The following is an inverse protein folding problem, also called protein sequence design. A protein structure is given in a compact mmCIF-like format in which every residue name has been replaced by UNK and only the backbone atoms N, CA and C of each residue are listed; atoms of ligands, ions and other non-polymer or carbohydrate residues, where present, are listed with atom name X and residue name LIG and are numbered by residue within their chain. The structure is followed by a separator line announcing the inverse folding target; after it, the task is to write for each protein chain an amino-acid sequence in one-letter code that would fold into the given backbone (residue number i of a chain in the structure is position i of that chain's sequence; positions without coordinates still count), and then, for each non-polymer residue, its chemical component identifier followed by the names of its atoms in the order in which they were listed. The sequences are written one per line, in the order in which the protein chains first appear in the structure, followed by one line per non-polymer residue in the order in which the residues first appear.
data_IF_571565509249
#
_entry.id   IF_571565509249
#
_cell.length_a   1.000
_cell.length_b   1.000
_cell.length_c   1.000
_cell.angle_alpha   90.00
_cell.angle_beta   90.00
_cell.angle_gamma   90.00
#
_symmetry.space_group_name_H-M   'P 1'
#
loop_
_entity.id
_entity.type
_entity.pdbx_description
1 polymer ?
#
# COMPACT_ATOMS: atom_id res chain seq x y z
N UNK A 1 10.97 -12.37 -11.30
CA UNK A 1 9.71 -11.54 -10.76
C UNK A 1 9.45 -12.26 -9.64
N UNK A 2 10.00 -13.65 -9.34
CA UNK A 2 9.13 -13.89 -7.97
C UNK A 2 10.14 -13.27 -6.59
N UNK A 3 11.54 -12.95 -6.54
CA UNK A 3 11.96 -11.76 -5.79
C UNK A 3 11.78 -10.45 -5.85
N UNK A 4 11.19 -9.76 -6.88
CA UNK A 4 10.51 -8.33 -6.70
C UNK A 4 9.36 -8.36 -6.14
N UNK A 5 8.09 -9.61 -6.27
CA UNK A 5 7.46 -10.11 -5.80
C UNK A 5 7.05 -10.24 -4.10
N UNK A 6 8.29 -10.81 -3.64
CA UNK A 6 8.28 -11.13 -2.66
C UNK A 6 8.97 -9.94 -1.31
N UNK A 7 9.73 -9.03 -2.55
CA UNK A 7 9.76 -7.67 -1.54
C UNK A 7 9.32 -6.78 -1.79
N UNK A 8 8.29 -6.70 -2.57
CA UNK A 8 7.21 -5.95 -2.42
C UNK A 8 6.39 -6.52 -1.08
N UNK A 9 6.08 -7.81 -0.97
CA UNK A 9 5.44 -8.43 0.00
C UNK A 9 6.13 -7.97 1.58
N UNK A 10 7.39 -7.67 1.07
CA UNK A 10 8.17 -7.62 2.84
C UNK A 10 7.89 -6.09 3.06
N UNK A 11 7.58 -4.95 1.80
CA UNK A 11 7.71 -3.83 1.93
C UNK A 11 5.84 -3.14 2.70
N UNK A 12 5.07 -4.36 2.04
CA UNK A 12 4.03 -3.91 2.34
C UNK A 12 3.69 -4.49 3.70
N UNK A 13 4.38 -5.23 4.23
CA UNK A 13 4.52 -5.71 5.76
C UNK A 13 5.31 -4.88 6.70
N UNK A 14 6.18 -3.99 6.28
CA UNK A 14 7.63 -2.96 7.07
C UNK A 14 6.30 -1.61 7.21
N UNK A 15 5.52 -1.49 6.24
CA UNK A 15 4.90 -0.18 6.23
C UNK A 15 3.63 -0.46 7.17
N UNK A 16 2.88 -1.39 7.57
CA UNK A 16 2.02 -2.20 8.81
C UNK A 16 2.87 -1.96 9.90
N UNK A 17 3.94 -2.41 10.17
CA UNK A 17 5.00 -2.20 10.96
C UNK A 17 5.16 -1.00 11.43
N UNK A 18 6.17 -0.07 10.85
CA UNK A 18 5.95 1.49 10.51
C UNK A 18 4.45 2.05 10.91
N UNK A 19 3.34 1.85 10.75
CA UNK A 19 2.48 2.11 10.58
C UNK A 19 1.69 2.44 12.55
N UNK A 20 1.90 1.03 12.50
CA UNK A 20 1.45 0.31 13.88
C UNK A 20 2.59 0.88 15.77
N UNK A 21 3.71 0.93 15.02
CA UNK A 21 4.92 1.93 15.94
C UNK A 21 4.86 3.52 15.61
N UNK A 22 4.38 4.08 14.71
CA UNK A 22 4.50 5.21 14.52
C UNK A 22 3.19 5.92 15.19
N UNK A 23 2.33 5.58 14.66
CA UNK A 23 1.10 5.87 15.00
C UNK A 23 0.10 5.04 16.30
N UNK A 24 0.63 4.14 16.23
CA UNK A 24 -0.43 3.25 17.21
C UNK A 24 -1.57 2.75 16.23
N UNK A 25 -2.00 2.81 15.07
CA UNK A 25 -3.05 2.02 14.74
C UNK A 25 -2.28 0.46 14.11
N UNK A 26 -3.73 -0.02 14.50
CA UNK A 26 -3.21 -1.40 14.69
C UNK A 26 -4.36 -1.98 13.44
N UNK A 27 -3.77 -2.34 12.07
CA UNK A 27 -4.79 -3.05 10.79
C UNK A 27 -4.64 -4.32 10.75
N UNK A 28 -5.58 -5.19 11.91
CA UNK A 28 -4.89 -6.32 11.81
C UNK A 28 -5.41 -7.44 10.77
N UNK A 29 -6.84 -6.63 10.18
CA UNK A 29 -7.10 -7.03 8.56
C UNK A 29 -6.49 -7.27 7.33
N UNK A 30 -5.30 -5.85 7.36
CA UNK A 30 -4.79 -5.82 6.32
C UNK A 30 -3.78 -6.93 6.66
N UNK A 31 -3.13 -6.62 7.93
CA UNK A 31 -1.92 -7.80 7.57
C UNK A 31 -2.71 -8.97 7.46
N UNK A 32 -3.95 -9.89 7.90
CA UNK A 32 -4.31 -11.02 7.30
C UNK A 32 -4.90 -10.96 6.04
N UNK A 33 -4.29 -9.90 4.76
CA UNK A 33 -4.98 -9.82 3.50
C UNK A 33 -3.19 -10.47 3.02
N UNK A 34 -2.14 -9.98 3.65
CA UNK A 34 -0.89 -10.18 3.42
C UNK A 34 -0.19 -11.71 3.16
N UNK A 35 -1.21 -12.79 3.53
CA UNK A 35 -0.38 -14.15 3.56
C UNK A 35 0.73 -14.47 2.98
N UNK A 36 0.28 -14.23 1.63
CA UNK A 36 1.65 -14.65 0.30
C UNK A 36 2.09 -13.46 -0.02
N UNK A 37 2.69 -13.43 -1.15
CA UNK A 37 3.26 -12.75 -2.10
C UNK A 37 2.37 -12.11 -3.08
N UNK A 38 1.48 -12.95 -3.55
CA UNK A 38 0.62 -13.00 -4.44
C UNK A 38 -0.75 -12.55 -4.01
N UNK A 39 -0.92 -12.98 -2.43
CA UNK A 39 -2.26 -12.15 -1.95
C UNK A 39 -1.45 -10.81 -1.85
N UNK A 40 -0.26 -10.14 -1.59
CA UNK A 40 -0.31 -8.62 -1.22
C UNK A 40 -0.08 -8.28 -2.74
N UNK A 41 0.21 -8.70 -3.61
CA UNK A 41 -0.27 -7.57 -4.91
C UNK A 41 -1.81 -7.78 -5.43
N UNK A 42 -2.26 -8.76 -4.97
CA UNK A 42 -3.73 -8.33 -5.15
C UNK A 42 -4.35 -7.70 -4.45
N UNK A 43 -4.03 -7.25 -3.03
CA UNK A 43 -4.41 -6.35 -2.35
C UNK A 43 -4.14 -4.85 -2.68
N UNK A 44 -2.63 -5.18 -3.16
CA UNK A 44 -2.30 -3.67 -3.69
C UNK A 44 -3.30 -3.34 -4.85
N UNK A 45 -3.66 -4.23 -5.77
CA UNK A 45 -4.14 -3.74 -7.17
C UNK A 45 -5.66 -3.57 -6.54
N UNK A 46 -5.96 -4.05 -5.82
CA UNK A 46 -7.40 -3.62 -5.30
C UNK A 46 -7.58 -1.68 -4.32
N UNK A 47 -6.78 -1.76 -4.06
CA UNK A 47 -6.57 -0.61 -2.99
C UNK A 47 -6.57 0.33 -4.05
N UNK A 48 -5.55 0.27 -5.03
CA UNK A 48 -5.13 1.43 -5.89
C UNK A 48 -6.09 1.22 -7.21
N UNK A 49 -6.91 0.48 -7.24
CA UNK A 49 -8.08 0.57 -8.11
C UNK A 49 -9.42 0.96 -7.45
N UNK A 50 -9.70 0.81 -6.20
CA UNK A 50 -11.05 1.24 -5.89
C UNK A 50 -11.06 2.74 -5.93
N UNK A 51 -12.56 3.16 -6.17
CA UNK A 51 -13.00 4.37 -6.28
C UNK A 51 -12.85 5.07 -4.51
N UNK A 52 -13.05 4.23 -3.78
CA UNK A 52 -12.94 4.54 -2.08
C UNK A 52 -11.42 4.46 -1.60
N UNK A 53 -11.65 5.14 -0.75
CA UNK A 53 -10.06 5.06 0.08
C UNK A 53 -10.21 3.71 0.84
N UNK A 54 -9.39 2.30 1.07
CA UNK A 54 -9.47 2.23 2.02
C UNK A 54 -9.67 2.76 3.62
N UNK A 55 -10.33 2.35 4.66
CA UNK A 55 -10.00 2.32 5.78
C UNK A 55 -8.73 2.85 6.81
N UNK A 56 -8.02 2.19 6.25
CA UNK A 56 -6.52 2.13 6.62
C UNK A 56 -5.79 3.31 6.37
N UNK A 57 -6.35 3.71 5.01
CA UNK A 57 -5.58 4.80 4.06
C UNK A 57 -6.63 6.26 5.10
N UNK A 58 -7.50 6.02 5.26
CA UNK A 58 -8.31 7.14 5.85
C UNK A 58 -7.49 7.65 7.91
N UNK A 59 -7.48 6.14 8.32
CA UNK A 59 -6.86 6.82 9.52
C UNK A 59 -5.50 7.00 9.27
N UNK A 60 -4.59 6.72 8.24
CA UNK A 60 -3.20 6.93 8.08
C UNK A 60 -3.34 8.70 7.51
N UNK A 61 -4.46 8.97 6.74
CA UNK A 61 -4.44 10.07 6.45
C UNK A 61 -4.70 11.40 7.60
N UNK A 62 -5.63 10.96 8.29
CA UNK A 62 -5.72 11.75 9.63
C UNK A 62 -4.42 11.55 10.81
N UNK A 63 -3.56 10.99 10.25
CA UNK A 63 -2.73 10.83 11.44
C UNK A 63 -1.61 11.57 10.49
N UNK A 64 -1.60 11.91 9.23
CA UNK A 64 -0.33 13.08 8.79
C UNK A 64 0.81 11.42 8.00
N UNK A 65 0.07 10.21 8.23
CA UNK A 65 0.92 9.80 7.76
C UNK A 65 0.97 8.88 6.08
N UNK A 66 0.58 9.49 5.36
CA UNK A 66 0.13 8.93 4.07
C UNK A 66 1.24 8.05 3.25
N UNK A 67 2.41 8.86 3.88
CA UNK A 67 3.74 7.67 3.62
C UNK A 67 3.92 6.07 3.78
N UNK A 68 2.90 5.79 4.73
CA UNK A 68 2.74 4.16 5.38
C UNK A 68 1.73 3.79 4.33
N UNK A 69 1.46 4.42 3.46
CA UNK A 69 -0.08 3.74 2.80
C UNK A 69 0.62 2.75 1.40
N UNK A 70 -0.34 2.14 1.10
CA UNK A 70 0.01 1.02 0.00
C UNK A 70 -0.16 2.11 -1.59
N UNK A 71 -0.68 3.00 -1.33
CA UNK A 71 -0.62 4.16 -2.44
C UNK A 71 0.51 4.78 -2.47
N UNK A 72 1.30 5.02 -1.47
CA UNK A 72 2.10 6.14 -1.55
C UNK A 72 3.37 4.57 -2.22
N UNK A 73 3.65 3.75 -1.42
CA UNK A 73 4.95 2.53 -1.81
C UNK A 73 4.33 1.92 -3.40
N UNK A 74 3.25 2.41 -3.88
CA UNK A 74 3.44 1.77 -5.04
C UNK A 74 3.34 3.37 -6.33
N UNK A 75 2.65 4.11 -5.97
CA UNK A 75 3.30 5.73 -6.22
C UNK A 75 4.42 6.14 -6.72
N UNK A 76 5.47 5.96 -5.46
CA UNK A 76 6.45 6.44 -5.84
C UNK A 76 8.36 5.34 -5.19
N UNK A 77 7.68 4.78 -5.20
CA UNK A 77 9.07 3.12 -5.34
C UNK A 77 9.02 2.43 -6.67
N UNK A 78 10.16 3.17 -7.41
CA UNK A 78 10.03 3.02 -8.63
C UNK A 78 10.57 1.59 -9.25
N UNK A 79 11.20 0.73 -8.70
CA UNK A 79 11.40 -1.14 -8.32
C UNK A 79 10.26 -1.49 -8.47
N UNK A 80 9.10 -0.93 -7.80
CA UNK A 80 7.98 -1.82 -8.09
C UNK A 80 6.84 -1.74 -9.38
N UNK A 81 7.13 -0.38 -9.77
CA UNK A 81 6.26 0.07 -10.65
C UNK A 81 6.00 -1.01 -11.61
N UNK A 82 6.74 -2.19 -12.16
CA UNK A 82 6.73 -2.91 -13.22
C UNK A 82 5.40 -4.07 -12.52
N UNK A 83 5.23 -4.46 -11.26
CA UNK A 83 4.15 -4.68 -10.71
C UNK A 83 2.80 -4.28 -11.26
N UNK A 84 2.82 -2.68 -11.68
CA UNK A 84 1.46 -1.94 -11.81
C UNK A 84 1.27 -1.96 -13.33
N UNK A 85 0.20 -1.13 -13.76
CA UNK A 85 -0.07 -0.56 -14.80
C UNK A 85 0.13 1.15 -14.32
N UNK A 86 0.28 1.41 -15.54
CA UNK A 86 0.73 2.95 -15.59
C UNK A 86 -0.67 3.83 -15.26
N UNK A 87 -1.79 3.20 -15.36
CA UNK A 87 -3.11 3.65 -15.03
C UNK A 87 -3.10 3.54 -13.13
N UNK A 88 -2.63 2.11 -13.08
CA UNK A 88 -2.79 1.89 -11.16
C UNK A 88 -2.16 3.02 -10.43
N UNK A 89 -0.30 3.27 -11.38
CA UNK A 89 0.21 4.31 -10.41
C UNK A 89 0.11 5.54 -10.32
N UNK A 90 -0.89 5.95 -11.81
CA UNK A 90 -1.41 7.33 -11.55
C UNK A 90 -2.31 7.80 -10.80
N UNK A 91 -3.20 6.32 -10.61
CA UNK A 91 -4.72 6.64 -9.25
C UNK A 91 -4.27 6.86 -8.11
N UNK A 92 -3.03 5.91 -8.20
CA UNK A 92 -2.59 5.87 -6.34
C UNK A 92 -1.63 7.50 -6.46
N UNK A 93 -0.82 7.53 -7.45
CA UNK A 93 -0.42 9.20 -7.49
C UNK A 93 -1.46 10.42 -7.13
N UNK A 94 -2.48 10.23 -7.77
CA UNK A 94 -3.52 11.35 -7.89
C UNK A 94 -4.41 11.27 -6.40
N UNK A 95 -4.97 9.60 -6.51
CA UNK A 95 -5.44 9.43 -4.56
C UNK A 95 -4.32 10.54 -3.69
N UNK A 96 -3.37 10.80 -3.78
CA UNK A 96 -2.20 10.92 -2.21
C UNK A 96 -1.86 12.58 -2.83
N UNK A 97 -2.24 13.15 -3.60
CA UNK A 97 -2.01 14.54 -4.20
C UNK A 97 -3.46 15.36 -3.93
N UNK A 98 -4.72 14.58 -3.56
CA UNK A 98 -5.84 14.95 -3.72
C UNK A 98 -6.37 14.71 -2.06
N UNK A 99 -5.53 14.17 -1.16
CA UNK A 99 -5.69 14.21 0.35
C UNK A 99 -4.54 15.19 0.86
#
# INVERSE_FOLDING_TARGET
MSDLLKDFHKEMINIYYKAKKETGYNATRYLQMLVSPEASLHTAKKFVSSSHPSDGYAELWERGRLDLTVEALVAYTPKFKQLFTEEEISFARSRLEKS
#
